data_IF_568481820848
#
_entry.id   IF_568481820848
#
_cell.length_a   1.000
_cell.length_b   1.000
_cell.length_c   1.000
_cell.angle_alpha   90.00
_cell.angle_beta   90.00
_cell.angle_gamma   90.00
#
_symmetry.space_group_name_H-M   'P 1'
#
loop_
_entity.id
_entity.type
_entity.pdbx_description
1 polymer ?
#
# COMPACT_ATOMS: atom_id res chain seq x y z
N UNK A 1 12.93 28.71 5.26
CA UNK A 1 11.69 28.14 4.57
C UNK A 1 11.22 28.39 2.98
N UNK A 2 11.96 27.85 2.29
CA UNK A 2 11.45 28.02 0.80
C UNK A 2 10.38 27.36 0.39
N UNK A 3 9.63 28.62 0.14
CA UNK A 3 8.08 28.73 -0.63
C UNK A 3 8.11 28.21 -1.92
N UNK A 4 7.49 27.09 -1.89
CA UNK A 4 7.73 26.23 -3.88
C UNK A 4 6.31 26.71 -4.18
N UNK A 5 6.51 27.42 -5.55
CA UNK A 5 5.04 27.29 -6.63
C UNK A 5 4.27 25.79 -6.22
N UNK A 6 2.82 26.28 -6.48
CA UNK A 6 2.18 24.98 -6.56
C UNK A 6 2.87 24.32 -7.69
N UNK A 7 3.14 24.84 -8.55
CA UNK A 7 3.76 23.53 -10.00
C UNK A 7 5.27 23.18 -9.51
N UNK A 8 5.81 23.66 -8.36
CA UNK A 8 6.95 22.55 -7.93
C UNK A 8 6.30 21.55 -6.72
N UNK A 9 5.81 21.86 -6.19
CA UNK A 9 4.93 20.81 -4.94
C UNK A 9 4.65 19.83 -6.16
N UNK A 10 3.89 19.95 -7.14
CA UNK A 10 3.55 18.98 -7.87
C UNK A 10 4.50 18.30 -8.62
N UNK A 11 5.13 18.25 -9.56
CA UNK A 11 6.57 18.10 -9.89
C UNK A 11 7.02 17.34 -8.91
N UNK A 12 7.39 17.78 -7.66
CA UNK A 12 8.27 17.17 -6.41
C UNK A 12 7.46 15.77 -6.12
N UNK A 13 6.10 16.01 -6.13
CA UNK A 13 5.58 14.58 -5.87
C UNK A 13 5.22 13.99 -6.80
N UNK A 14 5.31 14.31 -8.37
CA UNK A 14 5.25 13.06 -9.42
C UNK A 14 6.28 12.89 -9.34
N UNK A 15 7.63 13.32 -8.96
CA UNK A 15 9.20 12.38 -8.92
C UNK A 15 8.82 11.68 -7.75
N UNK A 16 8.69 11.51 -6.84
CA UNK A 16 7.95 10.87 -5.57
C UNK A 16 7.27 9.33 -5.80
N UNK A 17 6.47 9.55 -7.00
CA UNK A 17 5.68 8.62 -7.36
C UNK A 17 6.31 7.93 -8.29
N UNK A 18 7.31 8.49 -8.98
CA UNK A 18 8.07 7.68 -9.84
C UNK A 18 9.24 6.55 -9.45
N UNK A 19 9.82 7.75 -8.42
CA UNK A 19 10.96 6.76 -6.83
C UNK A 19 10.53 5.47 -6.57
N UNK A 20 9.29 5.99 -5.99
CA UNK A 20 8.55 4.55 -5.29
C UNK A 20 8.28 3.50 -6.19
N UNK A 21 7.77 3.81 -7.56
CA UNK A 21 7.73 2.81 -8.69
C UNK A 21 8.53 1.86 -9.07
N UNK A 22 9.41 2.20 -8.72
CA UNK A 22 11.24 1.79 -8.93
C UNK A 22 11.30 0.76 -7.57
N UNK A 23 11.10 1.46 -6.32
CA UNK A 23 11.05 0.87 -5.41
C UNK A 23 10.19 -0.58 -5.12
N UNK A 24 9.24 -0.41 -5.78
CA UNK A 24 8.20 -1.14 -5.88
C UNK A 24 8.69 -2.26 -7.07
N UNK A 25 9.36 -2.25 -7.94
CA UNK A 25 9.39 -3.18 -9.37
C UNK A 25 9.54 -4.43 -9.24
N UNK A 26 9.97 -4.93 -7.65
CA UNK A 26 9.87 -6.43 -7.06
C UNK A 26 8.62 -7.15 -7.23
N UNK A 27 7.48 -6.52 -7.13
CA UNK A 27 6.29 -6.86 -6.86
C UNK A 27 5.08 -6.72 -8.67
N UNK A 28 4.81 -8.17 -8.45
CA UNK A 28 4.38 -8.22 -9.81
C UNK A 28 2.81 -7.50 -10.37
N UNK A 29 2.22 -6.98 -11.34
CA UNK A 29 0.97 -6.18 -11.13
C UNK A 29 -0.17 -7.57 -10.58
N UNK A 30 -0.98 -7.02 -9.87
CA UNK A 30 -2.28 -7.80 -9.07
C UNK A 30 -1.89 -8.54 -7.85
N UNK A 31 -0.33 -8.61 -7.46
CA UNK A 31 0.15 -8.92 -6.18
C UNK A 31 -0.11 -7.95 -5.37
N UNK A 32 -0.27 -7.93 -4.18
CA UNK A 32 -0.38 -7.21 -3.29
C UNK A 32 0.69 -6.94 -1.90
N UNK A 33 0.89 -5.18 -1.98
CA UNK A 33 1.45 -4.47 -1.03
C UNK A 33 0.42 -4.39 -0.03
N UNK A 34 1.33 -5.01 1.03
CA UNK A 34 0.63 -4.32 2.94
C UNK A 34 1.32 -2.80 2.97
N UNK A 35 0.88 -1.69 3.23
CA UNK A 35 1.34 -0.52 3.40
C UNK A 35 0.84 0.06 4.55
N UNK A 36 2.39 0.26 5.77
CA UNK A 36 2.59 0.69 6.47
C UNK A 36 2.79 1.54 6.96
N UNK A 37 3.04 2.60 6.79
CA UNK A 37 3.34 3.39 7.04
C UNK A 37 2.51 4.60 7.57
N UNK A 38 3.45 5.98 7.94
CA UNK A 38 2.51 7.24 8.62
C UNK A 38 1.40 7.68 7.63
N UNK A 39 0.55 8.21 7.85
CA UNK A 39 -0.10 8.80 6.74
C UNK A 39 0.46 10.61 6.54
N UNK A 40 1.33 10.62 5.99
CA UNK A 40 2.05 11.03 5.64
C UNK A 40 2.26 11.63 3.63
N UNK A 41 2.81 12.53 3.52
CA UNK A 41 3.10 12.49 1.66
C UNK A 41 4.02 11.27 1.13
N UNK A 42 4.99 10.77 1.81
CA UNK A 42 5.32 9.73 1.58
C UNK A 42 4.15 8.23 1.39
N UNK A 43 3.01 8.18 2.35
CA UNK A 43 2.46 7.04 2.28
C UNK A 43 1.16 7.39 0.29
N UNK A 44 0.68 8.58 0.60
CA UNK A 44 -0.18 8.66 -0.82
C UNK A 44 0.93 8.70 -2.21
N UNK A 45 2.24 8.78 -2.18
CA UNK A 45 2.63 8.67 -2.80
C UNK A 45 3.53 6.85 -3.16
N UNK A 46 3.72 6.50 -2.21
CA UNK A 46 3.81 5.36 -2.34
C UNK A 46 2.49 4.05 -3.15
N UNK A 47 1.50 4.63 -2.30
CA UNK A 47 -0.33 4.17 -2.82
C UNK A 47 -0.62 4.36 -3.90
N UNK A 48 0.05 5.71 -4.56
CA UNK A 48 -0.32 5.92 -5.98
C UNK A 48 0.61 5.54 -6.85
N UNK A 49 2.16 5.01 -6.85
CA UNK A 49 2.96 4.32 -7.44
C UNK A 49 2.46 2.77 -7.25
N UNK A 50 2.12 2.16 -6.47
CA UNK A 50 1.49 0.82 -5.92
C UNK A 50 0.27 0.91 -7.43
N UNK A 51 -0.85 1.81 -7.57
CA UNK A 51 -1.89 1.93 -7.66
C UNK A 51 -1.27 1.46 -9.16
N UNK A 52 -1.03 2.89 -9.94
CA UNK A 52 -0.53 2.66 -11.18
C UNK A 52 0.82 1.82 -11.71
N UNK A 53 1.07 0.54 -10.78
CA UNK A 53 2.05 -0.36 -10.94
C UNK A 53 1.03 -1.85 -11.17
N UNK A 54 -0.39 -1.33 -11.05
CA UNK A 54 -1.13 -2.20 -11.35
C UNK A 54 -0.72 -3.40 -9.30
N UNK A 55 -0.43 -2.74 -8.28
CA UNK A 55 -0.03 -3.21 -7.77
C UNK A 55 -1.52 -3.51 -6.32
N UNK A 56 -1.83 -3.91 -5.68
CA UNK A 56 -3.16 -4.26 -4.63
C UNK A 56 -2.41 -3.66 -3.83
N UNK A 57 -3.16 -2.33 -3.41
CA UNK A 57 -2.71 -1.92 -2.06
C UNK A 57 -3.87 -2.47 -0.75
N UNK A 58 -3.26 -2.92 0.21
CA UNK A 58 -3.57 -3.50 1.32
C UNK A 58 -3.43 -2.01 2.54
N UNK A 59 -4.04 -1.04 2.82
CA UNK A 59 -3.50 -0.19 4.16
C UNK A 59 -3.87 -0.44 5.23
N UNK A 60 -2.93 -0.48 5.78
CA UNK A 60 -2.74 -0.76 7.42
C UNK A 60 -3.54 0.76 8.25
N UNK A 61 -4.49 0.37 8.92
CA UNK A 61 -4.70 1.60 9.87
C UNK A 61 -3.66 2.10 10.93
N UNK A 62 -2.94 3.45 11.27
CA UNK A 62 -2.24 3.42 12.31
C UNK A 62 -2.53 2.79 14.15
N UNK A 63 -2.00 2.06 14.54
CA UNK A 63 -1.98 1.21 15.54
C UNK A 63 -2.96 0.15 15.37
N UNK A 64 -2.54 -0.73 14.51
CA UNK A 64 -3.69 -2.32 15.35
C UNK A 64 -2.75 -3.12 16.33
N UNK A 65 -3.68 -4.17 17.10
CA UNK A 65 -2.79 -4.84 17.94
C UNK A 65 -2.26 -6.15 17.08
N UNK A 66 -1.51 -6.61 17.46
CA UNK A 66 -1.12 -7.88 17.15
C UNK A 66 -1.44 -8.74 16.36
N UNK A 67 -2.85 -9.20 17.03
CA UNK A 67 -3.97 -10.05 16.86
C UNK A 67 -3.91 -9.65 14.86
N UNK A 68 -4.15 -8.55 15.33
CA UNK A 68 -5.01 -7.70 14.17
C UNK A 68 -4.56 -7.67 12.89
N UNK A 69 -3.23 -7.35 13.29
CA UNK A 69 -2.08 -7.52 12.19
C UNK A 69 -1.99 -8.71 11.62
N UNK A 70 -2.10 -9.88 12.38
CA UNK A 70 -1.41 -11.48 12.14
C UNK A 70 -2.91 -11.58 11.45
N UNK A 71 -3.76 -11.27 11.74
CA UNK A 71 -5.87 -11.14 10.26
C UNK A 71 -4.84 -11.06 9.36
N UNK A 72 -4.47 -9.67 9.34
CA UNK A 72 -4.48 -8.66 8.22
C UNK A 72 -3.31 -9.67 7.19
N UNK A 73 -2.24 -9.88 7.71
CA UNK A 73 -1.38 -10.50 7.24
C UNK A 73 -1.68 -11.92 6.54
N UNK A 74 -2.59 -12.39 7.47
CA UNK A 74 -3.11 -14.27 6.99
C UNK A 74 -4.14 -14.02 5.84
N UNK A 75 -4.93 -13.15 5.95
CA UNK A 75 -5.64 -12.53 5.54
C UNK A 75 -6.29 -12.16 4.02
N UNK A 76 -4.94 -11.10 3.54
CA UNK A 76 -4.76 -10.17 2.76
C UNK A 76 -3.74 -11.33 1.92
N UNK A 77 -2.59 -12.23 2.28
CA UNK A 77 -1.81 -12.52 1.69
C UNK A 77 -1.09 -11.50 0.91
N UNK A 78 -0.15 -10.91 1.51
CA UNK A 78 0.99 -9.72 0.49
C UNK A 78 1.73 -10.22 0.18
N UNK A 79 2.58 -10.02 -0.57
CA UNK A 79 3.93 -10.45 -1.72
C UNK A 79 4.86 -9.91 -0.79
N UNK A 80 4.44 -8.72 -0.55
CA UNK A 80 5.74 -7.42 0.33
C UNK A 80 4.84 -6.36 1.20
N UNK A 81 5.46 -6.42 2.12
CA UNK A 81 5.56 -5.07 3.20
C UNK A 81 6.23 -4.06 3.11
N UNK A 82 5.50 -2.67 2.79
CA UNK A 82 5.93 -1.39 3.30
C UNK A 82 6.05 -0.92 4.21
N UNK A 83 6.96 -0.51 5.66
CA UNK A 83 7.13 0.03 6.21
C UNK A 83 8.20 0.66 6.93
N UNK A 84 7.86 1.92 7.88
CA UNK A 84 9.29 2.98 8.01
C UNK A 84 9.75 3.09 6.74
N UNK A 85 9.27 3.31 5.72
CA UNK A 85 9.93 3.85 4.23
C UNK A 85 11.16 2.82 3.56
N UNK A 86 10.82 1.47 3.93
CA UNK A 86 11.31 0.31 3.58
C UNK A 86 10.84 -0.68 2.68
N UNK A 87 11.09 -1.37 1.55
CA UNK A 87 10.27 -2.63 1.32
C UNK A 87 10.95 -3.75 1.99
N UNK A 88 9.68 -4.79 2.32
CA UNK A 88 10.32 -5.73 3.05
C UNK A 88 9.40 -6.89 2.10
N UNK A 89 10.35 -7.95 1.57
CA UNK A 89 9.54 -9.00 0.58
C UNK A 89 9.13 -10.09 1.10
N UNK A 90 8.20 -10.54 1.21
CA UNK A 90 7.36 -11.95 2.01
C UNK A 90 7.63 -13.40 1.39
N UNK A 91 6.61 -13.88 0.49
CA UNK A 91 6.40 -14.79 -0.48
C UNK A 91 5.76 -14.54 -1.88
N UNK A 92 6.03 -15.19 -2.50
CA UNK A 92 5.64 -15.01 -4.07
C UNK A 92 3.80 -15.15 -3.77
N UNK A 93 3.36 -14.50 -4.05
CA UNK A 93 1.51 -15.19 -4.05
C UNK A 93 1.17 -14.75 -4.90
N UNK A 94 0.10 -15.64 -5.94
CA UNK A 94 -0.59 -15.87 -6.68
C UNK A 94 -0.95 -14.35 -7.21
N UNK A 95 -0.84 -13.94 -8.17
CA UNK A 95 -1.74 -12.58 -8.23
C UNK A 95 -3.34 -12.49 -8.48
N UNK A 96 -3.92 -10.91 -8.12
CA UNK A 96 -5.37 -11.40 -7.73
C UNK A 96 -5.75 -11.32 -9.30
N UNK A 97 -7.17 -10.84 -9.07
CA UNK A 97 -7.85 -10.62 -10.16
C UNK A 97 -6.81 -9.19 -10.94
N UNK A 98 -6.99 -8.96 -12.06
CA UNK A 98 -6.10 -7.63 -12.78
C UNK A 98 -6.77 -6.55 -12.86
N UNK A 99 -7.77 -6.54 -12.37
CA UNK A 99 -8.98 -4.76 -11.73
C UNK A 99 -8.94 -4.47 -10.25
N UNK A 100 -8.44 -5.79 -9.87
CA UNK A 100 -8.48 -5.56 -8.05
C UNK A 100 -7.09 -4.14 -7.83
N UNK A 101 -7.64 -2.99 -6.93
CA UNK A 101 -6.83 -2.14 -6.92
C UNK A 101 -5.97 -1.87 -5.09
N UNK A 102 -7.55 -2.12 -4.55
CA UNK A 102 -7.40 -1.52 -2.99
C UNK A 102 -8.15 -2.92 -1.87
N UNK A 103 -7.33 -2.96 -1.19
CA UNK A 103 -8.51 -4.03 -0.24
C UNK A 103 -7.80 -3.55 1.40
N UNK A 104 -9.30 -2.26 1.60
CA UNK A 104 -9.63 -2.12 2.87
C UNK A 104 -10.36 -2.80 4.08
N UNK A 105 -9.70 -3.02 5.18
CA UNK A 105 -9.91 -3.88 5.81
C UNK A 105 -10.91 -2.44 7.20
N UNK A 106 -11.91 -3.21 7.23
CA UNK A 106 -13.02 -2.29 8.48
C UNK A 106 -13.36 -3.16 9.77
N UNK A 107 -13.42 -2.34 11.19
CA UNK A 107 -14.01 -3.27 12.11
C UNK A 107 -15.83 -4.03 11.91
N UNK A 108 -15.38 -5.27 11.15
CA UNK A 108 -17.30 -5.57 11.29
C UNK A 108 -17.39 -5.57 12.67
N UNK A 109 -19.42 -5.85 12.42
CA UNK A 109 -19.80 -5.82 13.82
C UNK A 109 -19.60 -6.85 14.61
N UNK A 110 -19.13 -7.89 14.09
CA UNK A 110 -19.25 -9.19 14.11
C UNK A 110 -17.58 -9.37 15.11
N UNK A 111 -16.50 -8.19 15.06
CA UNK A 111 -15.21 -8.59 15.54
C UNK A 111 -14.33 -9.18 14.42
N UNK A 112 -14.78 -9.92 13.16
CA UNK A 112 -13.68 -9.82 12.63
C UNK A 112 -13.71 -9.00 11.58
N UNK A 113 -12.48 -8.95 10.96
CA UNK A 113 -12.76 -7.52 10.00
C UNK A 113 -12.97 -7.95 8.56
N UNK A 114 -13.61 -7.05 7.65
CA UNK A 114 -13.95 -7.48 6.39
C UNK A 114 -13.15 -6.41 5.15
N UNK A 115 -12.79 -7.54 4.72
CA UNK A 115 -11.78 -6.86 3.30
C UNK A 115 -13.33 -6.56 2.02
N UNK A 116 -12.88 -5.11 2.15
CA UNK A 116 -13.43 -4.19 1.37
C UNK A 116 -12.49 -4.06 -0.23
N UNK A 117 -12.85 -4.65 -1.04
CA UNK A 117 -12.48 -5.01 -2.60
C UNK A 117 -12.73 -3.64 -3.44
N UNK A 118 -12.33 -2.88 -3.63
CA UNK A 118 -12.39 -1.52 -4.78
C UNK A 118 -11.66 -1.99 -6.32
N UNK A 119 -12.57 -2.17 -7.26
CA UNK A 119 -11.67 -2.29 -8.70
C UNK A 119 -11.00 -0.49 -9.06
#
# INVERSE_FOLDING_TARGET
MKLYSQNEEIEHFEEQIAYYRNELSSIDPGQRLLLCDENRVRFAAVLLAAYESGIVVVPQPPALSTSAKDFLLSHSKPAAVWSNGQLGQLSTQEPASKDLRLIVYTSGTTGEPKGVKSS
#
